data_IF_994179148612
#
_entry.id   IF_994179148612
#
_cell.length_a   1.000
_cell.length_b   1.000
_cell.length_c   1.000
_cell.angle_alpha   90.00
_cell.angle_beta   90.00
_cell.angle_gamma   90.00
#
_symmetry.space_group_name_H-M   'P 1'
#
loop_
_entity.id
_entity.type
_entity.pdbx_description
1 polymer ?
#
# COMPACT_ATOMS: atom_id res chain seq x y z
N UNK A 1 -1.59 -9.69 24.43
CA UNK A 1 -0.25 -9.35 23.51
C UNK A 1 -0.27 -8.41 22.92
N UNK A 2 0.85 -8.05 22.53
CA UNK A 2 1.42 -6.92 21.81
C UNK A 2 1.61 -7.26 20.86
N UNK A 3 1.60 -6.54 19.42
CA UNK A 3 2.11 -6.59 18.26
C UNK A 3 2.07 -4.93 17.41
N UNK A 4 3.45 -4.92 16.74
CA UNK A 4 3.33 -3.95 15.74
C UNK A 4 2.78 -4.11 14.09
N UNK A 5 1.93 -3.25 14.07
CA UNK A 5 1.52 -3.79 12.22
C UNK A 5 2.06 -2.48 11.33
N UNK A 6 2.68 -3.31 10.77
CA UNK A 6 3.36 -2.86 9.95
C UNK A 6 2.86 -3.27 7.92
N UNK A 7 2.90 -2.11 7.21
CA UNK A 7 3.19 -2.65 6.00
C UNK A 7 3.25 -2.05 4.86
N UNK A 8 3.52 -1.84 3.55
CA UNK A 8 3.65 -1.68 2.16
C UNK A 8 4.61 -0.58 2.09
N UNK A 9 5.93 -1.48 2.78
CA UNK A 9 7.53 -1.05 2.94
C UNK A 9 8.01 -0.60 1.48
N UNK A 10 7.38 -0.78 0.03
CA UNK A 10 7.69 -0.58 -0.97
C UNK A 10 9.58 -0.75 -1.10
N UNK A 11 10.64 -1.63 -0.71
CA UNK A 11 11.66 -1.55 -0.96
C UNK A 11 11.97 -1.55 -2.25
N UNK A 12 12.84 -0.24 -2.24
CA UNK A 12 13.21 -0.37 -3.73
C UNK A 12 12.72 0.86 -4.62
N UNK A 13 11.39 1.35 -4.02
CA UNK A 13 11.36 2.60 -4.52
C UNK A 13 11.65 3.57 -5.38
N UNK A 14 11.09 4.19 -6.68
CA UNK A 14 11.59 5.28 -7.34
C UNK A 14 10.36 6.37 -7.11
N UNK A 15 10.63 7.65 -6.66
CA UNK A 15 9.39 8.32 -6.31
C UNK A 15 10.23 9.46 -7.59
N UNK A 16 8.97 10.22 -8.71
CA UNK A 16 9.94 10.70 -9.77
C UNK A 16 11.00 10.70 -10.08
N UNK A 17 11.98 9.47 -9.70
CA UNK A 17 13.49 8.90 -11.02
C UNK A 17 14.24 9.54 -9.60
N UNK A 18 14.17 9.90 -8.14
CA UNK A 18 14.87 9.47 -7.22
C UNK A 18 14.92 8.55 -6.42
N UNK A 19 15.56 7.60 -6.34
CA UNK A 19 15.56 6.76 -5.10
C UNK A 19 15.29 6.87 -3.78
N UNK A 20 14.54 6.06 -3.36
CA UNK A 20 14.03 6.23 -1.78
C UNK A 20 14.72 5.35 -0.87
N UNK A 21 15.93 4.41 -1.40
CA UNK A 21 16.12 3.70 -0.37
C UNK A 21 17.30 4.41 0.92
N UNK A 22 17.61 5.20 0.70
CA UNK A 22 18.40 5.86 1.79
C UNK A 22 17.50 6.14 2.70
N UNK A 23 16.17 6.64 2.48
CA UNK A 23 15.12 7.34 3.59
C UNK A 23 14.37 5.96 4.05
N UNK A 24 14.12 5.17 2.89
CA UNK A 24 13.93 3.52 3.69
C UNK A 24 14.93 3.20 4.88
N UNK A 25 16.06 2.64 4.09
CA UNK A 25 16.98 2.70 5.82
C UNK A 25 17.08 3.38 6.90
N UNK A 26 16.78 4.79 6.60
CA UNK A 26 17.00 5.65 7.97
C UNK A 26 15.40 5.26 8.41
N UNK A 27 13.91 5.10 7.88
CA UNK A 27 12.71 4.63 8.47
C UNK A 27 12.50 3.48 8.79
N UNK A 28 12.95 2.28 8.46
CA UNK A 28 13.25 0.69 8.54
C UNK A 28 14.19 0.45 10.27
N UNK A 29 15.05 2.03 10.34
CA UNK A 29 16.04 2.26 11.79
C UNK A 29 15.72 2.75 12.65
N UNK A 30 14.14 3.52 12.54
CA UNK A 30 13.17 4.00 13.39
C UNK A 30 12.19 2.88 13.78
N UNK A 31 12.20 2.10 13.04
CA UNK A 31 11.16 0.93 13.28
C UNK A 31 11.75 -0.26 14.18
N UNK A 32 12.56 -0.27 13.81
CA UNK A 32 13.85 -1.42 14.35
C UNK A 32 14.47 -1.02 16.27
N UNK A 33 14.23 0.50 16.49
CA UNK A 33 13.95 1.28 17.71
C UNK A 33 12.86 1.35 18.29
N UNK A 34 12.05 1.58 17.49
CA UNK A 34 10.63 1.53 17.88
C UNK A 34 9.94 -0.06 18.66
N UNK A 35 10.40 -0.99 17.83
CA UNK A 35 10.26 -2.65 18.24
C UNK A 35 11.10 -2.42 19.44
N UNK A 36 12.22 -2.38 19.54
CA UNK A 36 12.95 -1.97 21.03
C UNK A 36 12.41 -1.69 22.05
N UNK A 37 12.15 -0.43 21.75
CA UNK A 37 11.29 0.33 22.87
C UNK A 37 10.15 -0.24 22.96
N UNK A 38 8.62 -1.00 22.23
CA UNK A 38 7.69 -1.24 22.56
C UNK A 38 7.83 -2.73 23.11
N UNK A 39 9.05 -3.31 22.87
CA UNK A 39 9.13 -4.54 23.13
C UNK A 39 7.27 -5.76 22.89
N UNK A 40 7.46 -5.63 21.45
CA UNK A 40 6.02 -6.51 21.24
C UNK A 40 6.40 -8.18 21.35
N UNK A 41 4.78 -8.84 21.50
CA UNK A 41 5.20 -9.95 21.64
C UNK A 41 4.70 -10.83 20.01
N UNK A 42 4.90 -9.80 18.78
CA UNK A 42 4.84 -9.87 17.48
C UNK A 42 5.18 -9.17 16.39
N UNK A 43 5.84 -8.93 15.28
CA UNK A 43 5.75 -7.83 14.58
C UNK A 43 4.72 -8.38 12.83
N UNK A 44 3.38 -7.95 12.55
CA UNK A 44 2.64 -8.25 11.52
C UNK A 44 3.14 -7.10 10.55
N UNK A 45 3.73 -8.21 9.27
CA UNK A 45 4.28 -7.29 8.18
C UNK A 45 3.00 -7.72 6.97
N UNK A 46 2.26 -6.42 6.53
CA UNK A 46 0.42 -7.06 5.97
C UNK A 46 1.47 -6.87 4.38
N UNK A 47 2.14 -7.35 3.69
CA UNK A 47 2.38 -6.83 2.31
C UNK A 47 3.02 -6.02 1.56
N UNK A 48 3.25 -5.86 0.33
CA UNK A 48 4.03 -4.70 -0.33
C UNK A 48 6.01 -4.57 0.23
N UNK A 49 6.10 -5.83 0.70
CA UNK A 49 7.57 -5.85 1.02
C UNK A 49 8.82 -4.91 0.16
N UNK A 50 8.30 -5.37 -1.16
CA UNK A 50 9.14 -4.97 -2.28
C UNK A 50 8.30 -3.87 -3.08
N UNK A 51 9.05 -2.93 -3.63
CA UNK A 51 8.13 -2.03 -4.64
C UNK A 51 7.87 -3.04 -6.05
N UNK A 52 8.70 -3.60 -6.29
CA UNK A 52 8.67 -4.94 -8.04
C UNK A 52 8.33 -6.24 -7.39
N UNK A 53 8.03 -6.86 -7.96
CA UNK A 53 8.05 -8.92 -8.19
C UNK A 53 9.40 -9.01 -8.15
N UNK A 54 10.04 -8.50 -9.40
CA UNK A 54 11.52 -8.37 -9.39
C UNK A 54 12.32 -7.09 -8.54
N UNK A 55 12.71 -7.72 -7.00
CA UNK A 55 13.61 -6.23 -6.63
C UNK A 55 15.14 -6.49 -7.28
N UNK A 56 15.59 -4.63 -6.70
CA UNK A 56 16.98 -4.74 -7.18
C UNK A 56 17.85 -5.49 -6.24
N UNK A 57 18.78 -5.50 -6.05
CA UNK A 57 19.83 -6.41 -5.38
C UNK A 57 20.01 -5.10 -4.12
N UNK A 58 20.11 -3.94 -4.21
CA UNK A 58 20.25 -3.26 -2.85
C UNK A 58 19.12 -3.23 -2.24
N UNK A 59 17.47 -3.53 -2.56
CA UNK A 59 16.29 -3.56 -2.47
C UNK A 59 16.47 -4.47 -1.44
N UNK A 60 17.03 -5.68 -1.91
CA UNK A 60 17.20 -6.80 -1.26
C UNK A 60 17.99 -7.16 -0.13
N UNK A 61 19.20 -6.64 0.00
CA UNK A 61 20.22 -6.56 0.86
C UNK A 61 19.88 -5.53 1.78
N UNK A 62 18.43 -4.46 1.50
CA UNK A 62 18.04 -3.52 2.98
C UNK A 62 17.18 -4.35 3.58
N UNK A 63 16.31 -5.23 2.71
CA UNK A 63 15.36 -6.34 3.03
C UNK A 63 15.59 -7.36 4.57
N UNK A 64 17.19 -7.97 4.00
CA UNK A 64 17.68 -9.23 4.32
C UNK A 64 18.24 -8.12 5.56
N UNK A 65 19.05 -7.44 5.74
CA UNK A 65 19.34 -6.29 7.20
C UNK A 65 18.22 -6.67 7.92
N UNK A 66 17.10 -5.65 7.55
CA UNK A 66 15.74 -5.64 8.40
C UNK A 66 15.34 -6.58 9.22
N UNK A 67 15.11 -8.09 8.39
CA UNK A 67 15.09 -8.94 8.55
C UNK A 67 15.73 -9.35 9.78
N UNK A 68 17.32 -9.57 9.46
CA UNK A 68 17.84 -10.31 10.21
C UNK A 68 18.23 -9.46 11.64
N UNK A 69 17.71 -7.63 11.31
CA UNK A 69 17.89 -7.38 12.83
C UNK A 69 16.70 -7.36 13.59
N UNK A 70 15.42 -7.99 13.08
CA UNK A 70 14.11 -8.39 13.50
C UNK A 70 14.28 -10.16 14.23
N UNK A 71 15.22 -10.92 13.52
CA UNK A 71 14.92 -12.43 14.14
C UNK A 71 16.26 -11.88 15.32
N UNK A 72 17.09 -11.24 15.00
CA UNK A 72 18.21 -10.86 16.41
C UNK A 72 17.91 -10.71 17.78
N UNK A 73 16.52 -9.85 17.42
CA UNK A 73 15.82 -9.67 18.73
C UNK A 73 14.76 -10.69 19.79
N UNK A 74 14.64 -11.70 18.82
CA UNK A 74 13.93 -12.64 19.09
C UNK A 74 12.38 -12.40 19.21
N UNK A 75 11.50 -11.52 18.41
CA UNK A 75 10.30 -11.24 18.79
C UNK A 75 9.91 -11.72 17.23
N UNK A 76 8.80 -12.78 17.40
CA UNK A 76 8.17 -13.51 16.21
C UNK A 76 7.82 -12.73 15.12
N UNK A 77 7.94 -12.66 13.61
CA UNK A 77 7.79 -11.58 12.59
C UNK A 77 6.45 -12.39 11.80
N UNK A 78 5.58 -12.01 11.34
CA UNK A 78 4.70 -12.92 10.40
C UNK A 78 4.64 -11.99 9.63
N UNK A 79 4.83 -12.27 8.23
CA UNK A 79 4.89 -11.34 6.84
C UNK A 79 4.23 -12.25 5.69
N UNK A 80 3.41 -11.48 5.12
CA UNK A 80 2.82 -11.90 3.70
C UNK A 80 2.84 -11.42 2.50
N UNK A 81 2.95 -11.51 1.49
CA UNK A 81 3.04 -10.83 0.07
C UNK A 81 1.89 -9.97 0.09
N UNK A 82 2.39 -8.97 -0.67
CA UNK A 82 1.30 -8.05 -1.55
C UNK A 82 1.02 -8.43 -2.52
N UNK A 83 0.28 -7.21 -3.36
CA UNK A 83 0.36 -7.27 -4.65
C UNK A 83 1.57 -6.70 -6.11
N UNK A 84 2.30 -6.01 -5.30
CA UNK A 84 3.86 -5.48 -6.29
C UNK A 84 4.52 -7.01 -5.81
N UNK A 85 4.56 -7.86 -4.53
CA UNK A 85 5.43 -9.43 -4.01
C UNK A 85 5.34 -10.63 -5.13
N UNK A 86 6.58 -11.15 -5.44
CA UNK A 86 6.20 -12.55 -5.76
C UNK A 86 5.92 -13.27 -4.78
N UNK A 87 4.52 -13.57 -4.70
CA UNK A 87 4.62 -15.00 -3.27
C UNK A 87 5.73 -15.80 -3.16
N UNK A 88 5.86 -16.57 -4.61
CA UNK A 88 6.73 -17.50 -4.73
C UNK A 88 8.77 -17.27 -4.20
N UNK A 89 9.09 -15.86 -4.88
CA UNK A 89 10.19 -15.59 -4.00
C UNK A 89 10.13 -15.11 -2.42
N UNK A 90 9.61 -14.31 -1.80
CA UNK A 90 8.86 -13.90 -0.85
C UNK A 90 8.99 -15.92 0.19
N UNK A 91 8.09 -16.61 0.10
CA UNK A 91 8.19 -17.87 0.26
C UNK A 91 9.36 -18.70 0.34
N UNK A 92 10.02 -17.89 -1.00
CA UNK A 92 11.58 -18.77 -0.77
C UNK A 92 12.55 -18.68 0.45
N UNK A 93 13.09 -20.07 1.16
CA UNK A 93 13.31 -20.20 1.92
C UNK A 93 12.93 -19.77 3.31
N UNK A 94 11.23 -19.70 3.32
CA UNK A 94 10.61 -19.18 4.75
C UNK A 94 11.11 -20.50 5.54
N UNK A 95 10.79 -21.87 5.19
CA UNK A 95 10.91 -23.10 6.20
C UNK A 95 12.40 -22.99 7.06
N UNK A 96 13.62 -22.39 6.06
CA UNK A 96 14.62 -22.33 7.04
C UNK A 96 14.74 -21.41 7.86
N UNK A 97 13.83 -20.11 7.60
CA UNK A 97 13.88 -18.69 8.31
C UNK A 97 13.11 -18.93 9.62
N UNK A 98 11.48 -19.63 9.30
CA UNK A 98 10.37 -20.26 10.48
C UNK A 98 11.50 -20.36 12.00
N UNK A 99 12.60 -21.47 11.84
CA UNK A 99 13.41 -21.89 12.68
C UNK A 99 14.08 -20.21 13.73
N UNK A 100 14.21 -19.27 12.59
CA UNK A 100 14.54 -17.96 13.52
C UNK A 100 13.59 -16.93 13.29
N UNK A 101 12.43 -17.33 14.09
CA UNK A 101 10.85 -16.75 14.27
C UNK A 101 10.82 -15.47 13.19
N UNK A 102 11.14 -15.80 11.83
CA UNK A 102 10.56 -15.29 10.90
C UNK A 102 9.84 -16.00 9.99
N UNK A 103 8.80 -15.76 9.99
CA UNK A 103 7.40 -16.91 9.32
C UNK A 103 6.90 -15.82 8.30
N UNK A 104 6.84 -16.12 6.73
CA UNK A 104 6.65 -16.15 5.69
C UNK A 104 5.36 -16.65 5.44
N UNK A 105 4.22 -16.03 5.05
CA UNK A 105 3.25 -16.82 4.55
C UNK A 105 3.07 -17.44 3.34
N UNK A 106 3.12 -18.98 3.09
CA UNK A 106 3.61 -19.45 1.75
C UNK A 106 2.47 -19.28 0.84
N UNK A 107 2.91 -19.47 -0.86
CA UNK A 107 1.67 -19.08 -1.35
C UNK A 107 0.36 -19.53 -1.47
N UNK A 108 -0.65 -18.88 -1.62
CA UNK A 108 -1.69 -19.54 -1.41
C UNK A 108 -2.31 -20.74 -2.15
N UNK A 109 -2.56 -21.58 -1.71
CA UNK A 109 -2.81 -22.79 -1.71
C UNK A 109 -3.99 -23.13 -1.49
N UNK A 110 -5.31 -22.52 -1.17
CA UNK A 110 -6.42 -22.98 -0.95
C UNK A 110 -6.50 -23.00 0.60
N UNK A 111 -5.80 -23.04 1.37
CA UNK A 111 -6.10 -23.03 2.99
C UNK A 111 -5.00 -21.97 3.39
N UNK A 112 -5.38 -21.34 4.66
CA UNK A 112 -4.44 -20.74 5.53
C UNK A 112 -4.51 -20.77 6.87
N UNK A 113 -3.70 -21.87 7.63
CA UNK A 113 -3.27 -22.11 9.00
C UNK A 113 -2.83 -21.40 10.18
N UNK A 114 -4.04 -21.13 11.10
CA UNK A 114 -3.36 -20.05 11.71
C UNK A 114 -1.98 -20.63 12.67
N UNK A 115 -0.97 -19.50 12.49
CA UNK A 115 0.26 -19.93 13.84
C UNK A 115 -0.44 -19.44 15.07
N UNK A 116 -0.37 -20.42 16.19
CA UNK A 116 -0.90 -20.05 17.77
C UNK A 116 0.11 -19.91 18.80
N UNK A 117 0.25 -18.78 18.89
CA UNK A 117 0.40 -18.34 20.33
C UNK A 117 -0.48 -18.32 21.35
N UNK A 118 0.57 -18.11 22.67
CA UNK A 118 -0.46 -18.14 23.84
C UNK A 118 0.47 -17.49 24.79
N UNK A 119 -0.41 -16.61 25.73
CA UNK A 119 -0.78 -15.67 26.93
C UNK A 119 -1.30 -16.01 27.71
N UNK A 120 -1.21 -15.01 29.40
CA UNK A 120 -1.93 -15.18 30.06
C UNK A 120 -3.86 -15.30 29.97
N UNK A 121 -4.29 -14.90 28.37
CA UNK A 121 -5.67 -14.52 28.18
C UNK A 121 -5.62 -15.75 27.41
N UNK A 122 -4.96 -17.01 27.50
CA UNK A 122 -5.21 -17.78 26.41
C UNK A 122 -5.05 -17.81 24.94
N UNK A 123 -5.21 -19.04 23.95
CA UNK A 123 -4.80 -18.64 22.90
C UNK A 123 -4.78 -17.19 21.64
N UNK A 124 -4.65 -17.16 20.95
CA UNK A 124 -4.01 -16.13 19.57
C UNK A 124 -4.05 -16.45 18.32
N UNK A 125 -4.85 -16.58 17.26
CA UNK A 125 -4.63 -17.50 16.15
C UNK A 125 -4.06 -16.16 15.41
N UNK A 126 -3.10 -16.66 14.54
CA UNK A 126 -2.52 -15.34 13.41
C UNK A 126 -2.77 -16.24 12.24
N UNK A 127 -3.85 -15.54 11.86
CA UNK A 127 -4.11 -16.19 10.11
C UNK A 127 -3.20 -14.92 9.02
N UNK A 128 -2.09 -15.94 7.74
CA UNK A 128 -1.87 -15.53 7.11
C UNK A 128 -2.22 -15.17 5.57
N UNK A 129 -3.10 -14.79 5.34
CA UNK A 129 -4.00 -14.51 4.17
C UNK A 129 -3.28 -13.49 3.22
N UNK A 130 -2.06 -13.53 2.05
CA UNK A 130 -1.39 -12.93 1.38
C UNK A 130 -2.85 -12.36 0.49
N UNK A 131 -1.72 -11.25 -0.49
CA UNK A 131 -2.86 -11.01 -1.66
C UNK A 131 -3.29 -12.25 -2.44
N UNK A 132 -4.61 -11.91 -2.48
CA UNK A 132 -5.29 -13.29 -3.53
C UNK A 132 -6.21 -12.54 -4.62
N UNK A 133 -5.98 -13.01 -5.93
CA UNK A 133 -7.41 -12.46 -6.69
C UNK A 133 -8.23 -13.43 -6.51
N UNK A 134 -9.56 -13.15 -7.26
CA UNK A 134 -10.56 -13.85 -7.59
C UNK A 134 -9.97 -15.30 -8.52
N UNK A 135 -9.29 -15.11 -9.22
CA UNK A 135 -8.68 -16.42 -9.76
C UNK A 135 -7.68 -17.13 -9.33
N UNK A 136 -7.25 -16.57 -8.62
CA UNK A 136 -5.95 -17.28 -7.70
C UNK A 136 -6.92 -18.52 -6.54
N UNK A 137 -8.49 -17.71 -6.21
CA UNK A 137 -9.51 -18.32 -5.28
C UNK A 137 -9.83 -19.41 -5.98
N UNK A 138 -10.27 -19.13 -7.22
CA UNK A 138 -11.15 -20.20 -7.75
C UNK A 138 -10.38 -21.36 -8.17
N UNK A 139 -9.31 -21.30 -8.13
CA UNK A 139 -8.47 -22.77 -8.48
C UNK A 139 -8.67 -23.97 -7.39
N UNK A 140 -9.21 -23.32 -6.46
CA UNK A 140 -9.25 -24.21 -5.13
C UNK A 140 -10.77 -24.41 -4.65
N UNK A 141 -11.62 -23.90 -5.28
CA UNK A 141 -13.29 -23.95 -4.98
C UNK A 141 -14.22 -23.64 -6.33
N UNK A 142 -13.94 -25.26 -6.92
CA UNK A 142 -14.91 -25.48 -8.38
C UNK A 142 -15.94 -24.93 -8.31
N UNK A 143 -16.67 -25.23 -6.87
CA UNK A 143 -18.08 -25.61 -7.21
C UNK A 143 -18.54 -24.27 -6.61
N UNK A 144 -17.55 -23.05 -6.37
CA UNK A 144 -18.11 -22.14 -5.70
C UNK A 144 -18.27 -20.66 -6.51
N UNK A 145 -19.62 -20.00 -6.81
CA UNK A 145 -19.55 -18.54 -7.68
C UNK A 145 -18.81 -17.87 -7.36
N UNK A 146 -17.33 -17.52 -7.75
CA UNK A 146 -16.71 -16.58 -7.27
C UNK A 146 -16.43 -15.23 -8.78
N UNK A 147 -17.18 -14.21 -8.52
CA UNK A 147 -17.07 -12.97 -9.39
C UNK A 147 -16.74 -12.15 -9.15
N UNK A 148 -16.70 -11.79 -8.00
CA UNK A 148 -15.62 -10.67 -7.26
C UNK A 148 -14.70 -10.94 -6.30
N UNK A 149 -13.70 -9.58 -5.89
CA UNK A 149 -12.93 -9.86 -4.46
C UNK A 149 -13.60 -10.14 -3.58
N UNK A 150 -14.71 -10.07 -2.92
CA UNK A 150 -15.54 -10.10 -1.84
C UNK A 150 -16.04 -11.82 -1.95
N UNK A 151 -16.63 -11.95 -3.07
CA UNK A 151 -16.26 -14.22 -2.97
C UNK A 151 -15.44 -14.53 -3.10
N UNK A 152 -14.06 -14.38 -3.42
CA UNK A 152 -12.72 -14.82 -3.33
C UNK A 152 -12.60 -14.51 -1.51
N UNK A 153 -12.75 -13.97 -1.37
CA UNK A 153 -12.44 -13.37 0.33
C UNK A 153 -13.35 -14.01 1.19
N UNK A 154 -14.57 -13.99 0.59
CA UNK A 154 -15.95 -15.06 1.51
C UNK A 154 -15.06 -16.78 1.19
N UNK A 155 -14.83 -16.67 0.16
CA UNK A 155 -14.72 -18.31 0.32
C UNK A 155 -13.50 -18.91 1.37
N UNK A 156 -12.12 -17.92 0.92
CA UNK A 156 -10.93 -17.97 1.39
C UNK A 156 -10.78 -18.16 3.04
N UNK A 157 -11.81 -17.26 3.23
CA UNK A 157 -12.28 -16.98 5.02
C UNK A 157 -12.93 -17.95 5.47
N UNK A 158 -13.72 -18.30 4.73
CA UNK A 158 -14.85 -19.29 5.28
C UNK A 158 -14.09 -20.88 5.67
N UNK A 159 -13.05 -21.00 4.18
CA UNK A 159 -12.19 -22.60 4.65
C UNK A 159 -11.63 -22.04 5.50
N UNK A 160 -10.94 -20.90 6.22
CA UNK A 160 -9.97 -21.21 7.41
C UNK A 160 -10.81 -21.60 8.44
N UNK A 161 -12.07 -21.88 9.09
CA UNK A 161 -12.69 -22.31 9.88
C UNK A 161 -12.49 -21.60 11.37
N UNK A 162 -12.92 -20.56 11.49
CA UNK A 162 -12.06 -19.80 12.64
C UNK A 162 -12.65 -20.12 13.53
N UNK A 163 -12.03 -20.51 14.48
CA UNK A 163 -12.90 -20.70 16.17
C UNK A 163 -13.04 -19.54 16.63
N UNK A 164 -13.88 -18.84 16.39
CA UNK A 164 -14.45 -17.51 17.25
C UNK A 164 -14.04 -18.06 18.85
N UNK A 165 -14.12 -18.36 19.50
CA UNK A 165 -14.13 -19.20 20.99
C UNK A 165 -12.56 -18.71 21.48
N UNK A 166 -11.63 -18.33 20.42
CA UNK A 166 -10.50 -17.94 20.86
C UNK A 166 -9.88 -16.11 19.95
N UNK A 167 -8.71 -15.60 20.82
CA UNK A 167 -8.61 -14.84 19.53
C UNK A 167 -8.03 -14.67 18.38
N UNK A 168 -8.57 -14.19 17.59
CA UNK A 168 -8.10 -14.48 16.20
C UNK A 168 -7.31 -13.05 15.40
N UNK A 169 -6.31 -13.19 14.86
CA UNK A 169 -5.81 -11.95 14.29
C UNK A 169 -5.36 -12.05 12.33
N UNK A 170 -5.84 -11.47 11.63
CA UNK A 170 -5.64 -11.63 10.16
C UNK A 170 -4.94 -10.73 10.02
N UNK A 171 -3.83 -11.38 9.57
CA UNK A 171 -2.77 -10.53 7.89
C UNK A 171 -3.24 -10.58 6.58
N UNK A 172 -3.73 -9.27 5.96
CA UNK A 172 -4.14 -9.68 4.83
C UNK A 172 -3.93 -7.93 4.04
N UNK A 173 -3.61 -8.25 3.01
CA UNK A 173 -3.67 -7.26 1.86
C UNK A 173 -4.51 -6.72 0.62
N UNK A 174 -5.70 -6.07 0.56
CA UNK A 174 -7.17 -6.00 0.37
C UNK A 174 -7.71 -4.56 0.09
N UNK A 175 -8.05 -4.07 -1.17
CA UNK A 175 -8.77 -3.06 -1.07
C UNK A 175 -10.34 -3.12 -0.32
N UNK A 176 -10.50 -2.67 1.12
CA UNK A 176 -11.58 -2.51 1.68
C UNK A 176 -12.74 -1.57 1.21
N UNK A 177 -13.57 -1.61 0.88
CA UNK A 177 -15.10 -0.72 0.26
C UNK A 177 -14.83 0.57 1.23
N UNK A 178 -14.32 1.85 0.85
CA UNK A 178 -14.78 2.73 1.74
C UNK A 178 -13.41 3.32 2.44
N UNK A 179 -12.47 2.89 1.48
CA UNK A 179 -10.95 3.24 1.92
C UNK A 179 -10.64 4.09 1.56
N UNK A 180 -10.19 5.70 1.98
CA UNK A 180 -9.63 6.70 1.48
C UNK A 180 -8.00 6.18 1.14
N UNK A 181 -8.09 6.58 -0.28
CA UNK A 181 -6.58 6.09 -1.29
C UNK A 181 -6.23 7.48 -1.56
N UNK A 182 -4.49 7.16 -1.64
CA UNK A 182 -4.08 8.17 -2.48
C UNK A 182 -3.25 7.67 -3.74
N UNK A 183 -2.65 8.72 -4.52
CA UNK A 183 -2.08 8.81 -6.20
C UNK A 183 -1.00 7.56 -6.56
N UNK A 184 -0.47 6.68 -4.78
CA UNK A 184 0.41 5.75 -4.73
C UNK A 184 0.34 4.73 -4.88
N UNK A 185 -1.14 4.78 -4.59
CA UNK A 185 -1.93 2.93 -4.66
C UNK A 185 -2.03 2.64 -6.31
N UNK A 186 -1.63 0.99 -6.43
CA UNK A 186 -2.31 0.60 -7.60
C UNK A 186 -3.63 0.45 -7.71
N UNK A 187 -4.79 0.88 -7.89
CA UNK A 187 -6.23 0.27 -7.72
C UNK A 187 -6.33 -0.05 -9.07
N UNK A 188 -7.66 -1.02 -9.47
CA UNK A 188 -8.16 -1.56 -10.89
C UNK A 188 -9.05 -0.40 -11.11
N UNK A 189 -8.86 -0.46 -12.43
CA UNK A 189 -9.82 0.96 -12.47
C UNK A 189 -11.07 -0.06 -12.92
N UNK A 190 -12.05 1.25 -12.04
CA UNK A 190 -13.26 0.85 -12.13
C UNK A 190 -13.72 0.35 -10.52
N UNK A 191 -12.35 0.26 -9.75
CA UNK A 191 -13.21 -0.11 -8.19
C UNK A 191 -13.47 -1.84 -8.07
N UNK A 192 -13.19 -2.42 -9.21
CA UNK A 192 -13.46 -3.95 -9.13
C UNK A 192 -13.08 -4.92 -7.79
N UNK A 193 -11.48 -4.46 -7.71
CA UNK A 193 -10.62 -5.20 -6.79
C UNK A 193 -11.39 -4.63 -4.66
N UNK A 194 -12.49 -4.24 -4.78
CA UNK A 194 -13.01 -3.66 -3.38
C UNK A 194 -13.37 -5.01 -2.75
N UNK A 195 -13.74 -5.22 -1.60
CA UNK A 195 -13.53 -6.31 -0.35
C UNK A 195 -14.91 -5.75 0.37
N UNK A 196 -15.84 -5.86 0.68
CA UNK A 196 -16.73 -5.49 1.83
C UNK A 196 -15.52 -6.19 3.09
N UNK A 197 -15.94 -5.11 4.12
CA UNK A 197 -16.00 -5.28 5.56
C UNK A 197 -15.99 -6.25 6.58
N UNK A 198 -17.19 -6.65 6.07
CA UNK A 198 -17.77 -7.96 6.70
C UNK A 198 -17.56 -9.15 6.95
N UNK A 199 -16.91 -9.64 5.54
CA UNK A 199 -15.76 -10.63 5.13
C UNK A 199 -15.26 -10.96 6.30
N UNK A 200 -14.36 -10.27 6.87
CA UNK A 200 -13.44 -9.63 7.96
C UNK A 200 -14.09 -10.14 9.09
N UNK A 201 -15.66 -10.47 9.75
CA UNK A 201 -16.04 -10.51 11.26
C UNK A 201 -15.63 -11.47 12.04
N UNK A 202 -15.03 -12.66 11.87
CA UNK A 202 -14.73 -13.98 12.28
C UNK A 202 -13.48 -13.48 13.22
N UNK A 203 -12.88 -12.25 12.87
CA UNK A 203 -11.33 -11.51 13.68
C UNK A 203 -11.69 -11.14 14.41
N UNK A 204 -11.13 -10.81 15.36
CA UNK A 204 -10.81 -9.28 16.76
C UNK A 204 -9.92 -8.54 16.20
N UNK A 205 -8.61 -8.77 15.00
CA UNK A 205 -8.61 -7.56 14.74
C UNK A 205 -7.62 -7.83 13.20
N UNK A 206 -8.33 -7.29 12.11
CA UNK A 206 -7.31 -6.89 10.85
C UNK A 206 -6.65 -6.28 10.72
N UNK A 207 -5.09 -7.03 10.36
CA UNK A 207 -3.98 -6.04 10.08
C UNK A 207 -3.73 -6.25 8.37
N UNK A 208 -4.46 -4.79 7.91
CA UNK A 208 -4.77 -4.58 6.51
C UNK A 208 -3.26 -4.14 5.76
N UNK A 209 -3.01 -4.31 4.79
CA UNK A 209 -2.16 -3.49 3.82
C UNK A 209 -3.09 -3.17 2.36
N UNK A 210 -2.16 -2.17 1.66
CA UNK A 210 -2.25 -2.16 0.39
C UNK A 210 -2.55 -0.34 0.29
N UNK A 211 -3.22 0.43 1.40
CA UNK A 211 -3.68 1.49 0.90
C UNK A 211 -2.91 2.19 2.26
N UNK A 212 -2.21 3.25 2.01
CA UNK A 212 -1.00 3.94 1.91
C UNK A 212 -1.40 5.06 3.23
N UNK A 213 -2.53 5.46 3.47
CA UNK A 213 -3.07 6.67 4.38
C UNK A 213 -3.05 5.53 5.66
N UNK A 214 -2.44 5.37 7.01
CA UNK A 214 -3.01 5.12 8.13
C UNK A 214 -4.72 5.42 8.59
N UNK A 215 -5.37 4.31 8.79
CA UNK A 215 -6.86 4.67 8.95
C UNK A 215 -7.75 3.31 8.99
N UNK A 216 -8.62 3.64 10.54
CA UNK A 216 -9.39 2.55 11.07
C UNK A 216 -10.69 2.94 9.04
N UNK A 217 -10.99 1.46 9.16
CA UNK A 217 -12.49 1.22 8.29
C UNK A 217 -13.44 1.90 9.56
N UNK A 218 -14.73 0.90 9.63
CA UNK A 218 -15.89 0.96 10.17
C UNK A 218 -15.64 1.07 11.93
N UNK A 219 -14.19 0.25 12.09
CA UNK A 219 -13.76 0.23 13.65
C UNK A 219 -12.41 0.24 13.98
N UNK A 220 -12.01 0.66 15.21
CA UNK A 220 -10.15 0.05 15.38
C UNK A 220 -10.35 -1.62 15.08
N UNK A 221 -10.75 -2.48 14.99
CA UNK A 221 -10.69 -3.35 14.46
C UNK A 221 -9.80 -4.15 13.15
N UNK A 222 -10.56 -3.12 12.22
CA UNK A 222 -10.18 -3.30 10.96
C UNK A 222 -9.14 -2.21 10.24
N UNK A 223 -8.22 -2.18 10.22
CA UNK A 223 -7.13 -1.15 10.05
C UNK A 223 -6.44 -1.32 9.08
N UNK A 224 -5.61 -0.40 8.50
CA UNK A 224 -4.54 0.40 7.71
C UNK A 224 -3.52 0.71 8.03
N UNK A 225 -2.44 0.55 8.42
CA UNK A 225 -1.65 0.93 9.45
C UNK A 225 -0.42 2.17 8.34
N UNK A 226 -0.60 1.90 6.95
CA UNK A 226 -0.22 2.92 6.36
C UNK A 226 1.51 2.22 5.75
N UNK A 227 1.75 3.21 4.34
CA UNK A 227 3.49 2.95 4.54
C UNK A 227 4.13 3.90 5.24
N UNK A 228 4.97 3.10 5.75
CA UNK A 228 6.02 3.82 6.65
C UNK A 228 6.34 5.14 6.33
N UNK A 229 6.75 5.42 4.81
CA UNK A 229 7.14 6.48 4.10
C UNK A 229 5.80 7.14 3.78
N UNK A 230 6.39 8.61 3.05
CA UNK A 230 5.40 8.90 1.96
C UNK A 230 6.05 8.62 0.29
N UNK A 231 4.94 8.00 -0.88
CA UNK A 231 5.43 7.70 -2.02
C UNK A 231 4.48 8.56 -2.95
N UNK A 232 3.77 9.53 -2.66
CA UNK A 232 3.43 10.42 -3.71
C UNK A 232 2.92 11.41 -2.62
N UNK A 233 2.61 13.04 -3.57
CA UNK A 233 2.85 14.11 -3.12
C UNK A 233 1.65 14.80 -2.47
N UNK A 234 0.44 13.59 -3.24
CA UNK A 234 -0.91 13.29 -2.14
C UNK A 234 -0.62 12.85 -1.03
N UNK A 235 0.12 12.23 -0.30
CA UNK A 235 0.11 11.86 0.73
C UNK A 235 1.12 13.09 1.55
N UNK A 236 1.62 14.36 0.88
CA UNK A 236 1.97 15.48 1.82
C UNK A 236 1.67 15.80 3.07
N UNK A 237 0.24 15.58 3.24
CA UNK A 237 -0.39 15.86 5.09
C UNK A 237 -0.67 14.26 5.36
N UNK A 238 -0.31 13.72 5.33
CA UNK A 238 -0.13 12.35 5.86
C UNK A 238 0.81 12.18 7.12
N UNK A 239 0.45 12.33 8.74
CA UNK A 239 1.75 11.47 9.35
C UNK A 239 1.78 9.90 9.42
N UNK A 240 3.15 9.63 9.35
CA UNK A 240 3.49 8.05 8.70
C UNK A 240 3.61 7.90 10.47
N UNK A 241 3.10 6.32 10.35
CA UNK A 241 3.50 5.85 11.74
C UNK A 241 3.39 4.30 11.84
N UNK A 242 4.32 3.65 12.62
CA UNK A 242 3.72 2.43 13.38
C UNK A 242 2.51 2.43 14.12
N UNK A 243 1.61 1.53 13.65
CA UNK A 243 0.29 1.08 14.72
C UNK A 243 1.03 0.02 15.56
N UNK A 244 0.53 -0.16 16.99
CA UNK A 244 0.76 -0.71 17.89
C UNK A 244 -0.99 -0.90 18.33
N UNK A 245 -0.67 -2.66 18.75
CA UNK A 245 -2.17 -3.28 18.87
C UNK A 245 -1.88 -4.14 19.95
N UNK A 246 -2.80 -3.58 20.99
CA UNK A 246 -2.79 -4.82 22.08
C UNK A 246 -4.42 -5.99 22.23
N UNK A 247 -4.09 -6.96 22.18
CA UNK A 247 -5.23 -7.46 22.71
C UNK A 247 -5.12 -8.37 24.35
N UNK A 248 -5.89 -7.96 24.94
CA UNK A 248 -6.19 -8.37 26.42
C UNK A 248 -6.98 -9.72 26.32
N UNK A 249 -8.02 -9.44 27.14
CA UNK A 249 -9.17 -10.96 27.26
C UNK A 249 -9.82 -10.71 25.84
N UNK A 250 -10.63 -11.74 25.11
CA UNK A 250 -11.32 -11.77 24.48
C UNK A 250 -12.39 -10.41 24.29
N UNK A 251 -12.27 -9.60 23.10
CA UNK A 251 -12.97 -8.47 22.78
C UNK A 251 -12.63 -7.30 23.70
N UNK A 252 -11.29 -7.27 24.37
CA UNK A 252 -10.10 -6.46 24.49
C UNK A 252 -9.50 -6.08 23.82
N UNK A 253 -9.48 -5.04 22.88
CA UNK A 253 -8.47 -4.34 21.88
C UNK A 253 -8.43 -3.03 22.17
N UNK A 254 -6.74 -2.65 22.14
CA UNK A 254 -6.30 -1.57 22.05
C UNK A 254 -5.48 -0.97 21.17
N UNK A 255 -5.68 0.09 20.21
CA UNK A 255 -5.02 0.52 18.79
C UNK A 255 -4.60 2.01 19.01
N UNK A 256 -3.25 2.29 18.75
CA UNK A 256 -2.39 3.18 19.34
C UNK A 256 -1.75 3.65 18.45
N UNK A 257 -1.37 4.98 17.51
CA UNK A 257 0.35 4.72 16.74
C UNK A 257 1.34 5.46 17.06
N UNK A 258 2.69 4.88 16.62
CA UNK A 258 3.80 5.68 17.24
C UNK A 258 4.23 6.70 16.01
N UNK A 259 4.42 7.76 15.89
CA UNK A 259 5.06 8.60 14.67
C UNK A 259 6.19 8.33 14.56
N UNK A 260 6.07 8.15 13.25
CA UNK A 260 7.40 8.47 11.87
C UNK A 260 8.23 9.75 11.33
N UNK A 261 9.03 9.58 11.53
CA UNK A 261 10.06 10.79 10.76
C UNK A 261 10.40 10.77 10.02
N UNK A 262 10.73 11.04 8.84
CA UNK A 262 11.20 11.09 7.52
C UNK A 262 12.52 11.56 7.44
N UNK A 263 13.44 11.17 6.92
CA UNK A 263 14.72 12.10 6.97
C UNK A 263 14.45 13.15 5.57
N UNK A 264 13.59 12.59 4.61
CA UNK A 264 13.30 14.28 3.84
C UNK A 264 12.06 13.51 3.83
N UNK A 265 11.25 15.08 4.02
CA UNK A 265 9.68 14.92 3.75
C UNK A 265 9.46 15.51 2.29
N UNK A 266 8.09 15.11 2.11
CA UNK A 266 7.81 15.48 0.79
C UNK A 266 6.50 16.61 1.18
N UNK A 267 7.12 17.93 0.42
CA UNK A 267 6.64 19.36 0.96
C UNK A 267 6.52 19.50 -0.78
N UNK A 268 5.23 20.38 -0.68
CA UNK A 268 4.67 21.16 -1.90
C UNK A 268 4.95 22.64 -1.53
N UNK A 269 5.50 23.20 -2.97
CA UNK A 269 6.00 24.94 -2.36
C UNK A 269 5.11 25.25 -3.73
N UNK A 270 4.16 26.73 -3.22
CA UNK A 270 3.29 27.47 -4.10
C UNK A 270 4.13 28.91 -4.30
N UNK A 271 4.09 28.86 -5.54
CA UNK A 271 4.48 31.12 -5.57
C UNK A 271 5.06 31.03 -6.58
N UNK A 272 5.51 32.46 -6.53
CA UNK A 272 6.03 33.12 -8.00
C UNK A 272 7.57 32.56 -7.92
N UNK A 273 8.49 32.52 -8.88
CA UNK A 273 9.95 32.03 -9.30
C UNK A 273 10.94 33.27 -8.61
N UNK A 274 10.87 34.26 -7.83
CA UNK A 274 11.08 35.45 -7.49
C UNK A 274 11.23 35.54 -6.09
N UNK A 275 9.60 34.94 -6.21
CA UNK A 275 9.26 34.63 -4.29
C UNK A 275 10.15 33.58 -4.06
N UNK A 276 10.13 32.32 -4.12
CA UNK A 276 10.28 30.97 -4.13
C UNK A 276 12.54 30.91 -4.10
N UNK A 277 12.63 31.83 -4.89
CA UNK A 277 14.01 31.64 -5.41
C UNK A 277 14.79 32.64 -4.53
N UNK A 278 13.98 33.70 -3.53
CA UNK A 278 14.43 34.63 -2.74
C UNK A 278 15.18 34.23 -1.66
N UNK A 279 16.27 34.55 -1.22
CA UNK A 279 17.81 34.43 -0.13
C UNK A 279 16.60 33.86 1.26
N UNK A 280 15.74 34.52 1.79
CA UNK A 280 15.27 34.96 3.03
C UNK A 280 13.96 33.61 2.72
N UNK A 281 13.92 33.48 1.86
CA UNK A 281 12.69 32.33 1.21
C UNK A 281 12.95 31.05 1.77
N UNK A 282 14.44 31.02 1.30
CA UNK A 282 14.89 29.41 0.98
C UNK A 282 15.61 29.19 2.10
N UNK A 283 16.28 30.13 2.95
CA UNK A 283 17.53 29.83 3.85
C UNK A 283 16.52 29.69 5.18
N UNK A 284 15.17 30.31 5.30
CA UNK A 284 14.56 30.56 6.63
C UNK A 284 13.50 28.90 6.65
N UNK A 285 13.48 27.95 6.13
CA UNK A 285 12.96 26.43 6.56
C UNK A 285 13.78 25.61 5.62
N UNK A 286 13.30 24.45 6.04
CA UNK A 286 13.64 23.00 5.40
C UNK A 286 13.84 22.32 4.39
N UNK A 287 13.24 23.42 3.53
CA UNK A 287 12.95 23.26 2.04
C UNK A 287 14.33 22.35 1.31
N UNK A 288 15.30 22.84 1.44
CA UNK A 288 16.47 22.52 0.71
C UNK A 288 16.79 20.95 1.07
N UNK A 289 16.41 20.38 2.15
CA UNK A 289 15.99 18.68 2.81
C UNK A 289 15.06 18.34 2.08
N UNK A 290 14.33 18.51 2.11
CA UNK A 290 12.87 17.62 1.77
C UNK A 290 12.58 17.45 0.30
N UNK A 291 11.92 16.48 -0.45
CA UNK A 291 11.52 16.49 -1.74
C UNK A 291 10.49 17.02 -2.02
N UNK A 292 10.67 18.06 -2.88
CA UNK A 292 9.92 19.16 -3.19
C UNK A 292 8.79 18.80 -4.43
N UNK A 293 8.01 19.30 -4.72
CA UNK A 293 6.87 19.73 -5.64
C UNK A 293 6.67 21.13 -5.71
N UNK A 294 7.17 21.85 -6.47
CA UNK A 294 6.85 23.43 -6.53
C UNK A 294 6.07 23.76 -8.03
N UNK A 295 4.96 24.55 -7.74
CA UNK A 295 3.97 24.83 -8.55
C UNK A 295 4.27 26.73 -8.36
N UNK A 296 4.72 26.82 -10.16
CA UNK A 296 4.56 28.32 -10.26
C UNK A 296 4.11 29.14 -10.36
N UNK A 297 3.50 30.63 -10.12
CA UNK A 297 2.52 30.96 -10.33
C UNK A 297 2.47 32.46 -11.35
N UNK A 298 4.13 32.32 -11.72
CA UNK A 298 3.96 33.29 -13.35
C UNK A 298 3.25 32.97 -14.19
N UNK A 299 2.70 34.19 -15.00
CA UNK A 299 1.70 33.83 -16.10
C UNK A 299 2.43 33.39 -16.92
N UNK A 300 3.79 33.91 -16.95
CA UNK A 300 5.05 33.49 -18.39
C UNK A 300 6.18 32.28 -17.73
N UNK A 301 6.00 31.95 -18.72
CA UNK A 301 7.19 30.50 -18.40
C UNK A 301 8.43 31.15 -18.44
N UNK A 302 8.76 30.53 -17.08
CA UNK A 302 10.50 31.04 -15.93
C UNK A 302 11.50 30.26 -17.35
N UNK A 303 12.31 30.45 -18.21
CA UNK A 303 13.77 29.61 -18.85
C UNK A 303 14.29 28.95 -17.64
N UNK A 304 14.44 27.51 -18.07
CA UNK A 304 14.97 26.68 -17.36
C UNK A 304 14.58 26.65 -16.47
N UNK A 305 13.35 26.97 -15.90
CA UNK A 305 13.15 26.86 -14.35
C UNK A 305 13.53 25.60 -13.42
N UNK A 306 13.04 24.74 -14.03
CA UNK A 306 14.39 23.11 -13.10
C UNK A 306 15.11 23.44 -13.24
N UNK A 307 16.23 23.20 -13.69
CA UNK A 307 17.83 23.70 -13.63
C UNK A 307 18.08 24.76 -12.69
N UNK A 308 17.18 25.95 -12.90
CA UNK A 308 17.41 26.81 -11.71
C UNK A 308 16.94 26.61 -10.46
N UNK A 309 16.02 26.31 -9.92
CA UNK A 309 14.84 25.71 -8.77
C UNK A 309 16.18 24.64 -8.33
N UNK A 310 16.75 23.73 -9.10
CA UNK A 310 17.27 22.43 -8.49
C UNK A 310 18.53 22.83 -7.74
N UNK A 311 19.21 24.06 -9.20
CA UNK A 311 20.36 24.76 -7.92
C UNK A 311 20.16 25.19 -6.54
N UNK A 312 18.78 25.35 -6.33
CA UNK A 312 18.38 26.04 -4.43
C UNK A 312 17.96 24.91 -4.03
N UNK A 313 17.22 23.99 -4.36
CA UNK A 313 16.06 22.83 -4.35
C UNK A 313 16.46 21.14 -4.41
N UNK A 314 17.64 21.27 -4.37
CA UNK A 314 18.62 19.49 -5.29
C UNK A 314 17.62 18.61 -4.99
N UNK A 315 16.62 18.42 -4.21
CA UNK A 315 15.72 17.63 -4.16
C UNK A 315 14.23 18.03 -4.81
N UNK A 316 14.04 18.89 -5.59
CA UNK A 316 13.10 18.74 -6.44
C UNK A 316 12.64 17.95 -7.30
N UNK A 317 11.53 17.36 -7.10
CA UNK A 317 11.04 16.06 -7.80
C UNK A 317 10.11 16.52 -9.02
N UNK A 318 9.31 17.69 -8.63
CA UNK A 318 8.02 18.31 -9.96
C UNK A 318 7.81 19.43 -10.02
N UNK A 319 7.68 19.99 -11.02
CA UNK A 319 7.81 21.39 -11.27
C UNK A 319 6.28 21.94 -12.15
N UNK A 320 5.21 22.19 -11.96
CA UNK A 320 4.33 22.75 -12.05
C UNK A 320 4.18 23.88 -12.27
N UNK A 321 3.16 24.50 -13.81
CA UNK A 321 2.64 25.96 -13.36
C UNK A 321 0.97 25.94 -13.20
N UNK A 322 0.83 26.89 -12.10
CA UNK A 322 -0.95 27.36 -12.09
C UNK A 322 -0.82 28.97 -12.75
N UNK A 323 -0.96 29.20 -13.76
CA UNK A 323 -0.99 29.84 -14.48
C UNK A 323 -2.16 30.33 -15.69
N UNK A 324 -3.18 31.15 -16.23
CA UNK A 324 -4.01 31.84 -16.84
C UNK A 324 -4.16 30.32 -18.08
N UNK A 325 -3.33 29.99 -18.89
CA UNK A 325 -2.83 29.41 -19.98
C UNK A 325 -2.98 27.67 -19.29
N UNK A 326 -2.40 27.19 -17.92
CA UNK A 326 -2.79 26.11 -17.30
C UNK A 326 -4.03 25.96 -16.87
N UNK A 327 -4.94 26.93 -16.07
CA UNK A 327 -6.01 26.58 -15.82
C UNK A 327 -7.16 26.72 -17.26
N UNK A 328 -7.02 27.16 -18.05
CA UNK A 328 -7.43 27.38 -19.99
C UNK A 328 -7.42 26.26 -20.10
N UNK A 329 -6.34 25.16 -19.94
CA UNK A 329 -5.94 24.34 -20.34
C UNK A 329 -7.20 22.78 -19.29
N UNK A 330 -6.79 22.96 -18.42
CA UNK A 330 -7.61 22.34 -17.15
C UNK A 330 -9.11 22.58 -17.35
N UNK A 331 -9.40 23.38 -17.60
CA UNK A 331 -11.38 24.26 -18.10
C UNK A 331 -11.67 22.84 -19.29
N UNK A 332 -10.41 23.43 -20.13
CA UNK A 332 -11.09 22.00 -20.98
C UNK A 332 -11.04 20.68 -21.11
N UNK A 333 -10.34 20.48 -20.05
CA UNK A 333 -10.54 18.67 -19.06
C UNK A 333 -11.60 18.31 -18.63
N UNK A 334 -11.81 19.51 -17.47
CA UNK A 334 -12.90 19.73 -16.88
C UNK A 334 -14.34 19.78 -17.14
N UNK A 335 -14.39 20.35 -18.79
CA UNK A 335 -15.46 20.39 -19.60
C UNK A 335 -15.90 19.07 -20.31
N UNK A 336 -14.95 18.53 -20.60
CA UNK A 336 -14.97 16.69 -20.30
C UNK A 336 -14.84 16.25 -19.13
N UNK A 337 -15.49 16.63 -17.99
CA UNK A 337 -15.85 15.85 -16.48
C UNK A 337 -16.32 14.35 -16.89
N UNK A 338 -15.32 13.59 -17.28
CA UNK A 338 -15.18 11.94 -17.03
C UNK A 338 -15.15 11.47 -15.99
N UNK A 339 -16.66 11.38 -15.43
CA UNK A 339 -17.05 10.12 -14.64
C UNK A 339 -15.82 9.58 -14.80
N UNK A 340 -15.26 8.87 -14.23
CA UNK A 340 -13.90 8.26 -13.67
C UNK A 340 -14.25 6.25 -14.72
N UNK A 341 -14.43 6.96 -16.17
CA UNK A 341 -14.65 5.60 -17.01
C UNK A 341 -14.25 4.44 -16.89
N UNK A 342 -14.74 3.34 -16.97
CA UNK A 342 -13.91 2.33 -16.74
C UNK A 342 -13.02 2.46 -17.94
N UNK A 343 -11.73 1.47 -18.25
CA UNK A 343 -11.82 1.17 -19.42
C UNK A 343 -12.58 0.55 -20.80
N UNK A 344 -13.13 -0.12 -19.85
CA UNK A 344 -14.49 -0.65 -21.48
C UNK A 344 -15.47 0.40 -21.67
N UNK A 345 -15.71 1.71 -20.68
CA UNK A 345 -16.65 2.54 -21.16
C UNK A 345 -15.75 3.50 -22.22
N UNK A 346 -14.04 3.65 -21.75
CA UNK A 346 -13.49 4.42 -22.85
C UNK A 346 -13.64 3.57 -24.35
N UNK A 347 -13.02 2.28 -24.07
CA UNK A 347 -13.35 1.51 -25.34
C UNK A 347 -14.45 1.83 -26.13
N UNK A 348 -15.63 1.35 -25.61
CA UNK A 348 -16.47 1.27 -25.70
C UNK A 348 -17.37 3.23 -26.27
N UNK A 349 -16.78 3.75 -26.15
CA UNK A 349 -16.83 5.32 -26.46
C UNK A 349 -16.30 5.52 -28.05
N UNK A 350 -14.93 5.11 -28.07
CA UNK A 350 -13.83 4.82 -29.10
C UNK A 350 -14.46 3.87 -30.03
N UNK A 351 -15.22 2.89 -29.81
CA UNK A 351 -15.97 1.85 -30.66
C UNK A 351 -16.53 2.88 -31.48
N UNK A 352 -17.93 3.37 -30.75
CA UNK A 352 -19.24 3.93 -31.04
C UNK A 352 -18.16 5.33 -32.34
N UNK A 353 -17.44 6.21 -31.50
CA UNK A 353 -17.09 7.13 -32.34
C UNK A 353 -16.56 6.95 -33.87
N UNK A 354 -15.70 5.42 -33.82
CA UNK A 354 -15.39 5.04 -35.09
C UNK A 354 -16.31 4.27 -35.97
N UNK A 355 -17.35 3.70 -35.31
CA UNK A 355 -18.01 2.82 -36.13
C UNK A 355 -19.63 3.27 -36.12
N UNK A 356 -19.63 4.25 -35.47
CA UNK A 356 -21.36 5.06 -35.28
C UNK A 356 -22.37 4.32 -34.91
N UNK A 357 -22.11 3.11 -34.14
CA UNK A 357 -23.31 1.64 -33.57
C UNK A 357 -21.90 1.66 -32.21
N UNK A 358 -22.89 1.19 -31.35
CA UNK A 358 -22.65 0.68 -30.03
C UNK A 358 -22.01 -0.76 -30.20
N UNK A 359 -21.35 -1.42 -29.46
CA UNK A 359 -20.98 -2.45 -29.19
C UNK A 359 -22.04 -3.90 -29.49
N UNK A 360 -22.39 -5.05 -29.83
CA UNK A 360 -23.06 -5.89 -29.42
C UNK A 360 -22.49 -6.67 -27.91
N UNK A 361 -23.88 -6.90 -27.55
CA UNK A 361 -23.63 -7.39 -26.04
C UNK A 361 -22.47 -8.72 -26.03
N UNK A 362 -22.47 -9.57 -26.96
CA UNK A 362 -21.60 -10.47 -27.47
C UNK A 362 -20.07 -10.28 -27.79
N UNK A 363 -19.67 -8.80 -28.59
CA UNK A 363 -18.90 -7.76 -28.63
C UNK A 363 -18.50 -7.18 -27.23
N UNK A 364 -19.13 -7.03 -26.21
CA UNK A 364 -18.79 -6.72 -24.74
C UNK A 364 -18.41 -7.24 -23.86
N UNK A 365 -19.26 -8.49 -23.94
CA UNK A 365 -18.67 -9.79 -23.29
C UNK A 365 -17.05 -10.18 -23.21
N UNK A 366 -16.97 -10.27 -25.29
CA UNK A 366 -15.64 -10.62 -25.06
C UNK A 366 -14.35 -10.00 -24.98
N UNK A 367 -14.87 -8.28 -25.22
CA UNK A 367 -14.20 -7.41 -24.87
C UNK A 367 -14.05 -7.40 -23.00
N UNK A 368 -14.60 -7.35 -22.50
CA UNK A 368 -14.57 -7.83 -20.68
C UNK A 368 -13.63 -8.83 -20.25
N UNK A 369 -13.79 -9.92 -21.08
CA UNK A 369 -13.40 -11.26 -20.66
C UNK A 369 -11.80 -11.35 -21.39
N UNK A 370 -11.53 -10.00 -22.45
CA UNK A 370 -9.94 -9.76 -22.80
C UNK A 370 -9.12 -8.94 -22.10
N UNK A 371 -9.62 -7.65 -21.49
CA UNK A 371 -9.43 -7.24 -20.64
C UNK A 371 -8.74 -7.30 -19.38
N UNK A 372 -9.56 -8.56 -18.48
CA UNK A 372 -9.40 -9.68 -17.05
C UNK A 372 -8.30 -10.34 -17.95
N UNK A 373 -8.03 -10.80 -18.99
CA UNK A 373 -6.77 -11.87 -19.46
C UNK A 373 -5.83 -10.92 -19.36
N UNK A 374 -5.92 -9.89 -20.17
CA UNK A 374 -4.29 -9.00 -20.25
C UNK A 374 -3.77 -8.64 -18.72
N UNK A 375 -5.03 -8.29 -17.76
CA UNK A 375 -4.75 -7.46 -16.64
C UNK A 375 -4.36 -8.72 -15.36
N UNK A 376 -4.58 -10.75 -16.06
CA UNK A 376 -4.29 -11.39 -15.46
C UNK A 376 -2.55 -11.68 -15.67
N UNK A 377 -2.37 -11.37 -17.04
CA UNK A 377 -0.97 -11.63 -17.80
C UNK A 377 0.50 -10.71 -17.39
N UNK A 378 -0.05 -9.77 -16.89
CA UNK A 378 0.69 -8.37 -16.23
C UNK A 378 1.42 -8.42 -15.64
N UNK A 379 1.39 -10.12 -14.34
CA UNK A 379 2.34 -9.92 -13.47
C UNK A 379 2.92 -11.26 -13.42
#
# INVERSE_FOLDING_TARGET
MKFLHLSDLHLGKRVHGFSMLEDQAYILQQIIDCIASEQPDGVLICGDIYDKAVPSAEAVALCDNFFYHLAQRKVPVFAISGNHDSPERLAFGSRLMDGSGVHFSPVYDGQVQPFVLTDKWGEVGIHMLPFVKPAHVRRYFPEAEIDSYTDALSAAVGAMQVDTSRRNVLLTHQFVTGAATSDSEELSVGGTDNVDGSVFDPFDYVALGHIHRPQNMDSPRLRYCGSPLKYSFSEAGHQKSVTVVELGAKGDLQVRTVPLSPRRDLTQLRGSYMELTARDYYTNGDFQQNYLHITLTDEQDVPDAMGRLRSIYPYLMLLDYDNARTRALGQVHDGAATEKQSPFDVFAEFYRRQNGTDLTEEQAAFLRSQMESVWEEEV
#
